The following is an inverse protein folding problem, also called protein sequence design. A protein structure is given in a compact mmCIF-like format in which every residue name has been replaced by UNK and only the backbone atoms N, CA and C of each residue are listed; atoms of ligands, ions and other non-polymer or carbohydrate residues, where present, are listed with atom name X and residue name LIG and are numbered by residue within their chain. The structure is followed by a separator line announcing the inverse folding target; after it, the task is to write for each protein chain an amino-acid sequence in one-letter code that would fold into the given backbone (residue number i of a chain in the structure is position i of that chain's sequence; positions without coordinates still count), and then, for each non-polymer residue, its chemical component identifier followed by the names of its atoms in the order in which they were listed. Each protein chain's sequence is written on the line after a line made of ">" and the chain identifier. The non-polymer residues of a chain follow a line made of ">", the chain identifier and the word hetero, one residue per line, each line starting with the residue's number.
data_IF_480184045395
#
_entry.id   IF_480184045395
#
_cell.length_a   1.000
_cell.length_b   1.000
_cell.length_c   1.000
_cell.angle_alpha   90.00
_cell.angle_beta   90.00
_cell.angle_gamma   90.00
#
_symmetry.space_group_name_H-M   'P 1'
#
loop_
_entity.id
_entity.type
_entity.pdbx_description
1 polymer ?
#
# COMPACT_ATOMS: atom_id res chain seq x y z
N UNK A 1 -3.51 -23.07 43.49
CA UNK A 1 -3.62 -23.09 42.15
C UNK A 1 -4.15 -21.54 41.90
N UNK A 2 -3.18 -20.87 41.61
CA UNK A 2 -3.27 -19.31 41.23
C UNK A 2 -4.12 -19.28 40.36
N UNK A 3 -5.80 -18.43 40.58
CA UNK A 3 -6.81 -18.23 40.04
C UNK A 3 -6.39 -16.58 39.45
N UNK A 4 -5.22 -16.40 38.50
CA UNK A 4 -4.60 -15.01 37.74
C UNK A 4 -6.00 -14.52 37.57
N UNK A 5 -5.70 -13.09 38.17
CA UNK A 5 -6.97 -12.32 37.78
C UNK A 5 -6.38 -11.62 36.87
N UNK A 6 -7.65 -11.65 35.90
CA UNK A 6 -7.46 -10.57 34.33
C UNK A 6 -8.27 -9.75 34.76
N UNK A 7 -8.25 -8.48 34.24
CA UNK A 7 -8.98 -7.56 33.74
C UNK A 7 -8.89 -7.03 32.21
N UNK A 8 -10.16 -6.98 31.60
CA UNK A 8 -10.75 -6.79 30.57
C UNK A 8 -10.79 -5.42 30.26
N UNK A 9 -9.60 -5.09 28.92
CA UNK A 9 -9.84 -3.94 28.59
C UNK A 9 -10.70 -3.64 27.21
N UNK A 10 -11.33 -2.83 27.08
CA UNK A 10 -12.41 -2.29 26.07
C UNK A 10 -12.25 -1.65 25.76
N UNK A 11 -11.91 -1.58 24.44
CA UNK A 11 -11.05 -0.24 23.30
C UNK A 11 -12.14 0.50 21.81
N UNK A 12 -12.83 1.35 22.77
CA UNK A 12 -13.62 2.42 21.72
C UNK A 12 -12.67 3.11 20.77
N UNK A 13 -13.40 3.78 19.42
CA UNK A 13 -14.63 3.15 19.11
C UNK A 13 -14.16 1.82 18.23
N UNK A 14 -13.42 1.14 18.25
CA UNK A 14 -12.99 -0.08 17.89
C UNK A 14 -13.60 -1.21 17.80
N UNK A 15 -14.60 -1.20 19.03
CA UNK A 15 -15.01 -2.26 19.87
C UNK A 15 -14.32 -3.38 20.12
N UNK A 16 -13.33 -3.52 20.22
CA UNK A 16 -12.27 -5.43 21.03
C UNK A 16 -12.52 -4.77 22.01
N UNK A 17 -12.25 -6.19 22.41
CA UNK A 17 -11.91 -6.62 23.77
C UNK A 17 -10.63 -7.73 24.17
N UNK A 18 -9.77 -7.41 25.31
CA UNK A 18 -9.59 -8.21 25.14
C UNK A 18 -8.86 -8.47 27.38
N UNK A 19 -8.86 -9.71 27.32
CA UNK A 19 -8.40 -10.02 29.07
C UNK A 19 -6.97 -10.17 29.43
N UNK A 20 -6.22 -9.51 29.88
CA UNK A 20 -4.39 -9.06 29.80
C UNK A 20 -4.21 -9.44 31.57
N UNK A 21 -3.22 -10.24 31.77
CA UNK A 21 -2.71 -9.90 33.47
C UNK A 21 -2.66 -8.58 34.08
N UNK A 22 -2.79 -8.29 35.74
CA UNK A 22 -2.12 -7.53 35.96
C UNK A 22 -0.83 -6.87 35.69
N UNK A 23 -0.30 -5.35 35.40
CA UNK A 23 0.78 -5.21 35.29
C UNK A 23 0.65 -4.94 33.56
N UNK A 24 -0.02 -5.69 32.61
CA UNK A 24 0.28 -5.53 31.42
C UNK A 24 -0.06 -3.92 31.35
N UNK A 25 0.90 -3.14 30.38
CA UNK A 25 0.42 -2.19 29.55
C UNK A 25 -0.31 -2.39 28.74
N UNK A 26 -0.91 -0.63 28.58
CA UNK A 26 -2.32 -0.39 27.49
C UNK A 26 -1.72 -0.39 25.71
N UNK A 27 -0.31 -0.64 25.82
CA UNK A 27 0.39 -0.90 24.43
C UNK A 27 -0.09 -2.35 24.14
N UNK A 28 0.88 -3.05 25.31
CA UNK A 28 0.67 -4.64 25.13
C UNK A 28 -1.04 -5.08 24.83
N UNK A 29 -1.79 -4.69 25.37
CA UNK A 29 -3.65 -5.03 25.93
C UNK A 29 -3.74 -4.74 24.16
N UNK A 30 -3.50 -3.58 23.54
CA UNK A 30 -4.01 -3.46 22.40
C UNK A 30 -3.35 -4.19 21.38
N UNK A 31 -1.94 -4.59 21.11
CA UNK A 31 -1.59 -5.33 20.25
C UNK A 31 -2.38 -7.46 20.37
N UNK A 32 -2.26 -7.42 21.59
CA UNK A 32 -3.31 -8.50 21.91
C UNK A 32 -4.26 -8.69 21.46
N UNK A 33 -5.35 -7.00 21.53
CA UNK A 33 -6.02 -6.97 20.93
C UNK A 33 -6.32 -7.11 19.05
N UNK A 34 -5.07 -7.14 18.80
CA UNK A 34 -4.78 -6.64 17.34
C UNK A 34 -5.33 -5.52 16.66
N UNK A 35 -4.74 -4.37 17.73
CA UNK A 35 -4.65 -3.07 17.72
C UNK A 35 -3.42 -2.60 17.47
N UNK A 36 -3.06 -1.87 15.75
CA UNK A 36 -1.71 -1.41 15.94
C UNK A 36 -1.76 0.25 16.36
N UNK A 37 -1.06 0.72 17.70
CA UNK A 37 -0.48 1.73 18.07
C UNK A 37 0.58 2.16 17.85
N UNK A 38 0.74 3.43 17.18
CA UNK A 38 1.47 4.11 16.90
C UNK A 38 2.63 3.81 17.47
N UNK A 39 4.18 3.33 17.92
CA UNK A 39 5.23 3.66 19.03
C UNK A 39 6.43 3.71 18.39
N UNK A 40 6.60 4.51 17.51
CA UNK A 40 7.92 5.03 16.45
C UNK A 40 9.11 5.00 17.81
N UNK A 41 9.06 5.07 19.15
CA UNK A 41 10.40 5.08 20.12
C UNK A 41 9.96 3.53 20.22
N UNK A 42 9.42 2.13 20.41
CA UNK A 42 9.57 1.24 20.56
C UNK A 42 8.92 0.94 22.31
N UNK A 43 8.18 1.99 22.79
CA UNK A 43 7.53 1.56 24.00
C UNK A 43 8.57 2.13 24.88
N UNK A 44 9.21 2.99 24.93
CA UNK A 44 10.20 3.72 26.03
C UNK A 44 9.63 5.14 26.25
N UNK A 45 8.54 6.08 26.11
CA UNK A 45 7.99 6.67 26.38
C UNK A 45 8.21 8.15 25.81
N UNK A 46 9.00 8.08 25.05
CA UNK A 46 9.65 9.40 23.95
C UNK A 46 8.87 10.54 23.24
N UNK A 47 8.48 9.38 22.87
CA UNK A 47 7.44 10.03 20.98
C UNK A 47 6.41 10.50 21.32
N UNK A 48 5.58 10.58 22.18
CA UNK A 48 4.11 10.55 22.49
C UNK A 48 3.13 10.01 21.16
N UNK A 49 3.45 8.78 20.42
CA UNK A 49 2.63 8.46 19.42
C UNK A 49 1.27 7.48 19.75
N UNK A 50 1.93 7.05 21.07
CA UNK A 50 0.68 6.13 21.34
C UNK A 50 -0.31 6.67 22.27
N UNK A 51 -0.46 7.66 22.08
CA UNK A 51 -1.78 8.58 23.20
C UNK A 51 -3.24 7.73 23.03
N UNK A 52 -3.71 7.53 24.29
CA UNK A 52 -4.95 7.02 24.05
C UNK A 52 -5.76 7.89 25.58
N UNK A 53 -7.03 7.34 25.49
CA UNK A 53 -7.72 8.85 26.55
C UNK A 53 -8.42 7.29 27.30
N UNK A 54 -7.93 7.37 28.79
CA UNK A 54 -8.82 6.35 29.52
C UNK A 54 -10.05 6.77 29.89
N UNK A 55 -11.59 6.02 29.47
CA UNK A 55 -12.58 6.72 29.50
C UNK A 55 -13.26 6.61 31.47
N UNK A 56 -13.08 5.04 31.52
CA UNK A 56 -13.31 4.21 32.69
C UNK A 56 -12.35 3.28 33.67
N UNK A 57 -12.81 3.04 34.12
CA UNK A 57 -11.07 2.53 35.30
C UNK A 57 -10.31 3.13 35.93
N UNK A 58 -8.46 2.29 36.04
CA UNK A 58 -8.07 2.68 37.13
C UNK A 58 -6.42 2.56 35.74
N UNK A 59 -5.36 3.17 36.41
CA UNK A 59 -4.72 2.45 35.68
C UNK A 59 -3.22 3.36 36.38
N UNK A 60 -1.96 2.82 36.52
CA UNK A 60 -0.76 3.62 36.76
C UNK A 60 -0.97 4.78 37.31
N UNK A 61 -0.22 5.17 38.03
CA UNK A 61 -0.06 6.67 38.09
C UNK A 61 1.12 7.46 37.43
N UNK A 62 0.70 8.36 36.62
CA UNK A 62 1.66 8.97 35.54
C UNK A 62 2.92 9.43 35.64
N UNK A 63 3.76 8.52 34.45
CA UNK A 63 5.50 8.39 34.60
C UNK A 63 5.95 10.01 34.52
N UNK A 64 7.04 9.93 34.63
CA UNK A 64 8.13 11.40 34.43
C UNK A 64 7.97 11.46 32.66
N UNK A 65 8.05 10.37 32.12
CA UNK A 65 7.95 10.97 30.68
C UNK A 65 6.49 11.01 30.05
N UNK A 66 5.65 10.92 31.03
CA UNK A 66 4.43 10.87 30.42
C UNK A 66 3.52 12.54 30.63
N UNK A 67 4.36 12.73 31.84
CA UNK A 67 4.64 14.51 32.61
C UNK A 67 5.24 15.30 31.39
N UNK A 68 6.06 14.51 31.35
CA UNK A 68 7.08 15.20 29.90
C UNK A 68 6.50 15.34 28.46
N UNK A 69 5.41 14.72 28.21
CA UNK A 69 4.83 14.96 26.90
C UNK A 69 3.52 15.34 26.74
N UNK A 70 2.98 15.45 28.19
CA UNK A 70 1.44 15.49 28.28
C UNK A 70 1.14 16.77 29.54
N UNK A 71 0.23 17.82 28.79
CA UNK A 71 0.25 18.70 29.82
C UNK A 71 -0.52 18.23 31.13
N UNK A 72 -0.94 18.75 32.62
CA UNK A 72 -1.50 18.66 33.24
C UNK A 72 -2.86 18.18 33.08
N UNK A 73 -3.47 19.24 31.64
CA UNK A 73 -4.71 19.42 31.51
C UNK A 73 -5.03 18.18 30.67
N UNK A 74 -4.31 17.71 29.90
CA UNK A 74 -4.37 16.95 29.15
C UNK A 74 -4.10 15.67 30.23
N UNK A 75 -3.20 15.23 30.84
CA UNK A 75 -3.27 13.88 31.77
C UNK A 75 -4.43 13.88 33.08
N UNK A 76 -5.05 15.08 33.41
CA UNK A 76 -6.55 15.25 34.01
C UNK A 76 -7.70 15.26 33.23
N UNK A 77 -7.41 15.12 31.87
CA UNK A 77 -8.41 14.40 30.81
C UNK A 77 -8.71 13.33 30.77
N UNK A 78 -7.77 12.12 31.21
CA UNK A 78 -7.50 11.16 31.24
C UNK A 78 -6.58 10.54 30.17
N UNK A 79 -5.91 11.26 29.22
CA UNK A 79 -4.72 11.44 28.07
C UNK A 79 -4.03 10.85 28.86
N UNK A 80 -3.29 9.26 28.23
CA UNK A 80 -2.27 8.57 28.72
C UNK A 80 -1.20 7.93 27.59
N UNK A 81 0.28 8.07 27.87
CA UNK A 81 0.52 7.29 27.03
C UNK A 81 0.17 5.37 26.88
N UNK A 82 0.28 4.94 25.99
CA UNK A 82 0.08 3.56 26.05
C UNK A 82 0.85 2.53 26.73
N UNK A 83 2.17 2.91 26.26
CA UNK A 83 3.34 2.40 26.32
C UNK A 83 3.60 2.26 27.62
N UNK A 84 3.31 3.30 28.60
CA UNK A 84 4.09 3.66 30.08
C UNK A 84 2.66 3.51 30.98
N UNK A 85 1.51 3.28 30.67
CA UNK A 85 0.34 3.32 31.65
C UNK A 85 -0.06 1.52 31.92
N UNK A 86 -0.09 1.44 32.90
CA UNK A 86 -0.48 -0.20 33.57
C UNK A 86 -1.67 -0.42 33.59
N UNK A 87 -2.40 -1.30 33.79
CA UNK A 87 -3.55 -1.74 33.69
C UNK A 87 -3.33 -2.57 35.47
N UNK A 88 -4.65 -1.59 36.43
CA UNK A 88 -4.61 -2.12 37.26
C UNK A 88 -6.66 -2.75 37.58
N UNK A 89 -7.15 -2.12 36.62
CA UNK A 89 -8.55 -2.62 36.95
C UNK A 89 -9.15 -3.02 35.52
N UNK A 90 -10.34 -3.42 35.11
CA UNK A 90 -10.89 -3.28 33.90
C UNK A 90 -11.00 -2.17 33.60
N UNK A 91 -10.78 -1.72 32.33
CA UNK A 91 -10.60 -0.32 31.74
C UNK A 91 -11.71 -0.08 30.50
N UNK A 92 -11.93 0.84 29.91
CA UNK A 92 -12.54 1.43 29.01
C UNK A 92 -11.61 2.28 28.37
N UNK A 93 -11.07 2.03 26.97
CA UNK A 93 -10.14 3.36 26.60
C UNK A 93 -10.62 3.81 25.20
N UNK A 94 -10.79 4.73 25.21
CA UNK A 94 -10.64 5.36 23.94
C UNK A 94 -9.37 5.54 22.85
N UNK A 95 -9.23 4.92 21.71
CA UNK A 95 -8.00 5.12 20.75
C UNK A 95 -8.41 5.64 19.76
N UNK A 96 -8.03 7.14 19.87
CA UNK A 96 -8.13 8.27 19.44
C UNK A 96 -7.13 7.42 17.09
N UNK A 97 -8.13 7.92 16.18
CA UNK A 97 -7.44 7.99 15.16
C UNK A 97 -6.09 7.40 14.78
N UNK A 98 -5.69 9.25 15.08
CA UNK A 98 -4.17 9.41 14.99
C UNK A 98 -3.11 8.69 15.77
N UNK A 99 -3.49 7.87 16.70
CA UNK A 99 -2.80 6.70 17.44
C UNK A 99 -2.59 5.49 16.99
N UNK A 100 -3.21 5.02 15.98
CA UNK A 100 -3.52 3.99 14.84
C UNK A 100 -2.39 4.24 13.52
N UNK A 101 -1.48 2.97 13.62
CA UNK A 101 -0.70 2.84 12.66
C UNK A 101 -2.07 3.00 11.22
N UNK A 102 -2.87 2.41 11.45
CA UNK A 102 -4.01 2.19 9.97
C UNK A 102 -4.49 4.17 10.04
N UNK A 103 -4.02 4.62 10.90
CA UNK A 103 -4.77 6.25 10.67
C UNK A 103 -3.74 7.10 9.95
N UNK A 104 -2.52 6.56 10.00
CA UNK A 104 -1.09 7.34 8.82
C UNK A 104 -1.42 6.46 7.69
N UNK A 105 -2.20 6.24 7.67
CA UNK A 105 -2.59 5.38 6.58
C UNK A 105 -3.86 5.80 5.46
N UNK A 106 -4.05 7.31 5.82
CA UNK A 106 -5.50 8.43 4.91
C UNK A 106 -4.66 9.53 5.19
N UNK A 107 -4.06 10.08 4.47
CA UNK A 107 -3.58 11.04 3.49
C UNK A 107 -3.70 10.66 2.25
N UNK A 108 -5.00 10.10 1.56
CA UNK A 108 -4.63 9.73 0.28
C UNK A 108 -5.65 10.83 -1.18
N UNK A 109 -6.00 11.95 0.19
CA UNK A 109 -6.40 13.24 -1.13
C UNK A 109 -5.57 13.63 -1.58
N UNK A 110 -4.64 12.78 -2.34
CA UNK A 110 -3.63 13.88 -3.63
C UNK A 110 -5.10 14.87 -3.94
N UNK A 111 -4.65 16.40 -4.33
CA UNK A 111 -5.26 17.30 -4.61
C UNK A 111 -5.87 16.54 -5.76
N UNK A 112 -6.91 16.32 -6.43
CA UNK A 112 -7.73 16.01 -7.52
C UNK A 112 -7.70 17.05 -8.51
N UNK A 113 -6.41 17.21 -9.17
CA UNK A 113 -6.74 18.10 -10.41
C UNK A 113 -6.61 17.31 -11.59
N UNK A 114 -7.23 17.87 -12.88
CA UNK A 114 -7.18 16.98 -13.80
C UNK A 114 -6.15 16.49 -14.01
N UNK A 115 -5.71 14.74 -13.72
CA UNK A 115 -4.14 14.53 -13.88
C UNK A 115 -4.18 14.37 -15.94
N UNK A 116 -3.51 14.85 -16.61
CA UNK A 116 -2.82 13.91 -17.95
C UNK A 116 -1.92 13.37 -17.66
N UNK A 117 -2.52 12.17 -17.79
CA UNK A 117 -1.46 11.25 -17.96
C UNK A 117 -0.73 10.99 -18.95
N UNK A 118 0.83 10.89 -19.08
CA UNK A 118 1.98 10.81 -19.95
C UNK A 118 2.41 9.63 -19.04
N UNK A 119 1.92 8.83 -20.07
CA UNK A 119 2.52 7.17 -19.15
C UNK A 119 3.81 6.88 -20.31
N UNK A 120 4.49 6.71 -19.64
CA UNK A 120 6.03 5.87 -20.21
C UNK A 120 5.96 5.13 -21.22
N UNK A 121 5.31 4.18 -21.33
CA UNK A 121 4.49 2.68 -22.11
C UNK A 121 3.25 3.06 -22.43
N UNK A 122 2.96 3.17 -23.66
CA UNK A 122 2.06 3.36 -24.82
C UNK A 122 1.17 1.39 -24.92
N UNK A 123 0.23 1.38 -24.43
CA UNK A 123 -0.57 0.05 -25.07
C UNK A 123 -0.89 -0.25 -26.24
N UNK A 124 -0.96 -0.73 -27.34
CA UNK A 124 -2.27 -0.47 -28.51
C UNK A 124 -2.46 -1.90 -28.69
N UNK A 125 -3.54 -2.57 -28.66
CA UNK A 125 -4.41 -3.35 -29.57
C UNK A 125 -4.19 -3.53 -31.40
N UNK A 126 -3.84 -4.61 -31.60
CA UNK A 126 -3.52 -4.88 -32.51
C UNK A 126 -4.53 -6.25 -33.43
N UNK A 127 -4.49 -5.91 -34.49
CA UNK A 127 -5.18 -7.40 -35.48
C UNK A 127 -4.47 -7.10 -36.79
N UNK A 128 -3.27 -7.92 -36.74
CA UNK A 128 -2.79 -8.49 -37.87
C UNK A 128 -2.82 -9.19 -38.97
N UNK A 129 -3.16 -9.33 -40.02
CA UNK A 129 -3.23 -9.82 -41.09
C UNK A 129 -2.28 -11.39 -40.95
N UNK A 130 -2.71 -11.87 -40.75
CA UNK A 130 -1.60 -13.58 -40.91
C UNK A 130 -1.10 -13.70 -42.18
N UNK A 131 0.41 -14.27 -42.39
CA UNK A 131 1.15 -14.26 -42.90
C UNK A 131 0.33 -15.00 -44.25
N UNK A 132 0.94 -14.89 -45.64
CA UNK A 132 0.37 -15.43 -47.01
C UNK A 132 1.32 -15.92 -47.42
N UNK A 133 1.30 -16.37 -48.98
CA UNK A 133 2.13 -16.55 -49.76
C UNK A 133 2.60 -15.08 -50.66
N UNK A 134 1.36 -14.57 -50.62
CA UNK A 134 1.44 -13.04 -51.54
C UNK A 134 1.92 -12.22 -50.61
N UNK A 135 2.37 -12.32 -49.38
CA UNK A 135 2.89 -11.18 -48.32
C UNK A 135 3.69 -12.11 -47.72
N UNK A 136 4.91 -12.26 -47.81
CA UNK A 136 5.73 -12.92 -47.07
C UNK A 136 6.56 -11.67 -46.07
N UNK A 137 6.33 -11.06 -45.64
CA UNK A 137 7.09 -10.05 -45.20
C UNK A 137 7.00 -10.68 -43.17
N UNK A 138 8.62 -10.29 -42.65
CA UNK A 138 8.66 -10.46 -41.78
C UNK A 138 7.19 -10.18 -40.29
N UNK A 139 7.25 -11.03 -39.13
CA UNK A 139 6.35 -10.87 -38.11
C UNK A 139 6.38 -9.10 -37.74
N UNK A 140 8.12 -8.84 -37.33
CA UNK A 140 7.99 -7.36 -37.00
C UNK A 140 7.83 -6.64 -37.75
N UNK A 141 7.92 -6.71 -39.20
CA UNK A 141 7.50 -5.30 -40.12
C UNK A 141 5.98 -5.80 -40.33
N UNK A 142 5.04 -6.69 -39.90
CA UNK A 142 4.32 -6.98 -40.12
C UNK A 142 2.96 -6.19 -39.20
N UNK A 143 3.49 -6.31 -37.79
CA UNK A 143 3.62 -5.39 -36.39
C UNK A 143 3.66 -4.14 -37.03
N UNK A 144 5.06 -3.51 -37.65
CA UNK A 144 5.46 -2.70 -37.61
C UNK A 144 4.39 -1.55 -38.26
N UNK A 145 3.68 -2.24 -39.57
CA UNK A 145 2.75 -1.85 -40.54
C UNK A 145 1.53 -1.33 -39.90
N UNK A 146 1.30 -2.24 -38.90
CA UNK A 146 -0.29 -1.85 -38.28
C UNK A 146 -0.24 -1.06 -37.58
N UNK A 147 0.63 -0.70 -36.50
CA UNK A 147 1.03 0.36 -35.40
C UNK A 147 1.50 1.68 -36.36
N UNK A 148 1.85 1.62 -37.60
CA UNK A 148 2.04 2.65 -38.09
C UNK A 148 0.62 3.43 -39.29
N UNK A 149 0.19 2.76 -39.55
CA UNK A 149 -1.38 2.63 -40.71
C UNK A 149 -2.37 2.89 -39.89
N UNK A 150 -2.57 2.07 -38.66
CA UNK A 150 -3.57 1.99 -37.75
C UNK A 150 -3.43 3.24 -36.59
N UNK A 151 -2.09 3.15 -36.44
CA UNK A 151 -1.72 3.96 -34.45
C UNK A 151 -1.21 5.04 -34.97
N UNK A 152 -0.58 5.58 -36.24
CA UNK A 152 0.29 6.49 -36.42
C UNK A 152 1.46 6.40 -36.15
N UNK A 153 1.91 5.50 -35.64
CA UNK A 153 2.96 4.97 -35.00
C UNK A 153 4.05 4.54 -36.25
N UNK A 154 5.15 5.38 -36.66
CA UNK A 154 6.12 5.56 -37.87
C UNK A 154 7.32 4.82 -36.58
N UNK A 155 8.57 4.11 -37.85
CA UNK A 155 9.80 3.83 -37.61
C UNK A 155 10.05 2.97 -36.09
N UNK A 156 8.90 2.28 -36.03
CA UNK A 156 8.99 0.63 -35.10
C UNK A 156 10.25 -0.01 -35.22
N UNK A 157 10.89 -0.05 -33.74
CA UNK A 157 11.77 -1.06 -33.83
C UNK A 157 11.56 -1.64 -32.53
N UNK A 158 12.50 -3.07 -32.46
CA UNK A 158 11.82 -4.07 -31.18
C UNK A 158 13.66 -4.18 -30.29
N UNK A 159 13.16 -4.36 -29.56
CA UNK A 159 14.22 -4.93 -28.95
C UNK A 159 13.99 -6.73 -29.01
N UNK A 160 15.56 -6.98 -28.97
CA UNK A 160 15.79 -8.55 -29.20
C UNK A 160 15.13 -9.32 -28.75
N UNK A 161 14.90 -9.03 -27.34
CA UNK A 161 13.89 -10.54 -26.60
C UNK A 161 12.53 -10.40 -26.84
N UNK A 162 12.12 -9.20 -27.27
CA UNK A 162 10.76 -8.88 -27.93
C UNK A 162 10.71 -9.92 -29.40
N UNK A 163 11.78 -9.48 -30.46
CA UNK A 163 11.57 -10.14 -31.14
C UNK A 163 11.72 -11.45 -31.42
N UNK A 164 11.84 -12.29 -30.61
CA UNK A 164 11.78 -13.94 -30.28
C UNK A 164 10.89 -14.42 -30.03
N UNK A 165 10.10 -13.46 -29.56
CA UNK A 165 9.02 -13.88 -28.59
C UNK A 165 7.84 -13.97 -29.97
N UNK A 166 7.95 -12.40 -30.50
CA UNK A 166 6.50 -12.10 -31.66
C UNK A 166 6.02 -13.51 -32.42
N UNK A 167 6.87 -14.41 -33.64
CA UNK A 167 6.58 -15.40 -33.89
C UNK A 167 5.20 -16.64 -32.95
N UNK A 168 6.29 -16.79 -31.93
CA UNK A 168 5.39 -17.72 -30.94
C UNK A 168 4.15 -17.36 -30.78
N UNK A 169 3.81 -15.93 -30.16
CA UNK A 169 2.70 -15.39 -29.14
C UNK A 169 1.39 -14.83 -30.42
N UNK A 170 2.44 -14.56 -32.31
CA UNK A 170 1.06 -13.85 -32.22
C UNK A 170 0.73 -15.34 -33.32
N UNK A 171 0.79 -16.42 -33.44
CA UNK A 171 0.67 -17.93 -33.77
C UNK A 171 -0.48 -18.12 -32.98
N UNK A 172 0.11 -18.38 -31.71
CA UNK A 172 -0.90 -18.72 -30.05
C UNK A 172 -2.00 -17.61 -30.40
N UNK A 173 -2.01 -16.77 -30.64
CA UNK A 173 -2.97 -15.79 -30.21
C UNK A 173 -3.94 -15.82 -31.45
N UNK A 174 -3.58 -16.05 -32.37
CA UNK A 174 -4.40 -15.87 -33.75
C UNK A 174 -4.24 -14.33 -34.82
N UNK A 175 -3.10 -13.68 -34.38
CA UNK A 175 -2.27 -12.55 -34.89
C UNK A 175 -3.26 -11.44 -33.87
N UNK A 176 -3.91 -11.71 -33.18
CA UNK A 176 -4.48 -10.57 -32.01
C UNK A 176 -3.59 -10.50 -30.83
N UNK A 177 -2.99 -9.61 -30.70
CA UNK A 177 -2.12 -8.92 -29.56
C UNK A 177 -2.27 -8.04 -29.28
N UNK A 178 -1.53 -7.52 -27.84
CA UNK A 178 -1.25 -6.19 -27.37
C UNK A 178 0.24 -5.69 -27.61
N UNK A 179 0.12 -4.61 -28.32
CA UNK A 179 1.72 -4.56 -28.12
C UNK A 179 1.92 -3.13 -27.32
N UNK A 180 3.52 -3.20 -26.63
CA UNK A 180 3.33 -1.96 -25.21
C UNK A 180 5.01 -1.36 -26.43
N UNK A 181 4.58 0.27 -26.05
CA UNK A 181 5.94 1.17 -26.75
C UNK A 181 6.22 1.61 -25.88
N UNK A 182 7.60 1.84 -25.57
CA UNK A 182 7.98 2.81 -25.29
C UNK A 182 9.07 3.90 -26.10
N UNK A 183 7.93 4.98 -26.40
CA UNK A 183 8.20 6.23 -27.77
C UNK A 183 7.83 5.51 -29.05
N UNK A 184 8.95 4.76 -29.95
CA UNK A 184 9.00 4.05 -30.74
C UNK A 184 9.59 2.73 -31.08
N UNK A 185 10.03 1.79 -29.86
CA UNK A 185 10.47 0.45 -29.63
C UNK A 185 9.27 0.00 -28.53
N UNK A 186 9.10 -1.33 -29.42
CA UNK A 186 8.32 -2.39 -29.20
C UNK A 186 8.95 -2.80 -27.67
N UNK A 187 8.46 -2.92 -26.49
CA UNK A 187 9.31 -3.56 -25.26
C UNK A 187 8.94 -4.56 -24.95
N UNK A 188 7.52 -5.06 -25.07
CA UNK A 188 6.66 -6.26 -25.42
C UNK A 188 5.28 -6.47 -25.92
N UNK A 189 4.88 -7.08 -25.82
CA UNK A 189 3.78 -8.28 -26.55
C UNK A 189 3.17 -9.10 -25.47
N UNK A 190 2.08 -9.01 -25.23
CA UNK A 190 0.84 -9.83 -24.46
C UNK A 190 -0.53 -10.08 -25.55
N UNK A 191 -0.88 -11.16 -24.67
CA UNK A 191 -2.75 -11.46 -25.32
C UNK A 191 -3.31 -10.30 -25.55
N UNK A 192 -4.10 -10.41 -26.60
CA UNK A 192 -5.39 -9.36 -26.19
C UNK A 192 -5.93 -8.61 -25.42
N UNK A 193 -6.09 -7.37 -25.45
CA UNK A 193 -6.52 -6.39 -24.28
C UNK A 193 -5.67 -6.73 -22.97
N UNK A 194 -4.72 -7.04 -22.63
CA UNK A 194 -4.09 -6.89 -21.65
C UNK A 194 -3.72 -5.49 -21.44
N UNK A 195 -3.91 -5.06 -20.37
CA UNK A 195 -3.86 -3.67 -19.74
C UNK A 195 -2.43 -3.48 -19.40
N UNK A 196 -1.86 -2.41 -19.65
CA UNK A 196 -0.35 -1.63 -19.10
C UNK A 196 -0.53 -1.47 -17.72
N UNK A 197 0.03 -2.11 -16.71
CA UNK A 197 0.47 -1.55 -15.33
C UNK A 197 1.45 -1.43 -15.13
N UNK A 198 2.03 -0.21 -14.09
CA UNK A 198 2.81 0.49 -13.48
C UNK A 198 3.08 -0.04 -11.78
N UNK A 199 4.39 -0.01 -11.83
CA UNK A 199 4.95 -0.27 -10.18
C UNK A 199 5.59 0.61 -9.82
N UNK A 200 5.22 1.75 -8.72
CA UNK A 200 5.65 3.12 -8.29
C UNK A 200 6.36 2.50 -6.94
N UNK A 201 7.62 2.70 -6.80
CA UNK A 201 8.33 2.04 -5.47
C UNK A 201 8.91 3.44 -4.81
N UNK A 202 8.35 3.59 -3.67
CA UNK A 202 8.90 4.46 -2.67
C UNK A 202 9.68 3.74 -1.45
N UNK A 203 11.29 4.38 -1.35
CA UNK A 203 12.61 3.31 -0.98
C UNK A 203 12.70 4.54 0.09
N UNK A 204 12.59 4.62 1.27
CA UNK A 204 12.49 5.28 2.87
C UNK A 204 13.51 4.64 2.96
N UNK A 205 14.63 4.83 4.07
CA UNK A 205 15.47 4.45 4.99
C UNK A 205 15.05 2.90 6.09
N UNK A 206 13.63 3.36 6.59
CA UNK A 206 13.25 2.58 7.82
C UNK A 206 11.89 1.92 6.68
N UNK A 207 11.46 2.27 5.74
CA UNK A 207 10.01 1.82 5.40
C UNK A 207 10.21 1.48 3.62
N UNK A 208 9.61 1.04 2.65
CA UNK A 208 9.32 0.32 1.64
C UNK A 208 7.71 0.99 1.21
N UNK A 209 7.64 1.51 0.69
CA UNK A 209 5.78 1.52 -0.33
C UNK A 209 5.95 1.10 -1.89
N UNK A 210 4.85 -0.26 -2.06
CA UNK A 210 4.56 0.26 -3.44
C UNK A 210 3.38 0.22 -4.44
N UNK A 211 3.21 0.86 -4.93
CA UNK A 211 2.15 1.57 -5.70
C UNK A 211 1.60 0.77 -6.69
N UNK A 212 0.35 0.18 -7.27
CA UNK A 212 0.19 -0.90 -8.18
C UNK A 212 -0.61 -0.30 -9.05
N UNK A 213 -0.26 0.70 -10.15
CA UNK A 213 -1.17 1.67 -11.21
C UNK A 213 -1.65 0.80 -12.58
N UNK A 214 -2.86 1.23 -13.13
CA UNK A 214 -3.15 1.34 -13.81
C UNK A 214 -2.72 2.67 -15.44
N UNK A 215 -2.13 1.88 -16.19
CA UNK A 215 -1.29 3.26 -16.86
C UNK A 215 -2.18 3.87 -17.70
N UNK A 216 -3.05 2.75 -17.85
CA UNK A 216 -3.85 3.79 -19.02
C UNK A 216 -5.10 4.63 -18.38
N UNK A 217 -5.61 4.66 -16.98
CA UNK A 217 -6.65 5.89 -16.29
C UNK A 217 -5.93 6.54 -15.36
N UNK A 218 -4.62 6.01 -14.94
CA UNK A 218 -3.72 6.50 -13.95
C UNK A 218 -4.71 5.73 -12.41
N UNK A 219 -5.14 4.89 -12.40
CA UNK A 219 -6.03 4.21 -10.70
C UNK A 219 -4.74 3.77 -10.21
N UNK A 220 -5.06 3.92 -9.03
CA UNK A 220 -4.46 3.05 -7.83
C UNK A 220 -5.22 2.05 -7.86
N UNK A 221 -4.50 0.42 -8.25
CA UNK A 221 -4.75 -1.40 -8.29
C UNK A 221 -4.34 -1.53 -6.98
N UNK A 222 -3.38 -1.16 -6.51
CA UNK A 222 -3.42 -1.97 -5.31
C UNK A 222 -2.09 -0.81 -4.40
N UNK A 223 -2.00 -1.07 -3.40
CA UNK A 223 -0.64 -0.79 -2.62
C UNK A 223 -0.26 -1.33 -1.16
N UNK A 224 1.23 -1.86 -1.06
CA UNK A 224 1.84 -2.52 -0.33
C UNK A 224 2.52 -1.74 0.84
N UNK A 225 3.18 -1.84 1.91
CA UNK A 225 4.28 -1.40 2.49
C UNK A 225 4.70 -2.43 3.44
N UNK A 226 6.02 -2.04 3.58
CA UNK A 226 6.77 -3.01 4.70
C UNK A 226 7.84 -2.14 5.35
N UNK A 227 8.84 -2.92 6.18
CA UNK A 227 10.42 -2.49 6.66
C UNK A 227 10.61 -2.49 5.75
N UNK A 228 12.24 -1.74 5.55
CA UNK A 228 12.80 -2.20 4.51
C UNK A 228 13.85 -2.57 5.01
N UNK A 229 14.50 -3.92 4.77
CA UNK A 229 15.06 -5.04 5.50
C UNK A 229 16.91 -4.66 5.23
#
# INVERSE_FOLDING_TARGET
>A
MSTGHVFEVDFEPIGKRVDVAPQTTLLEAAQAAGIDLSSACGGIGNCGQCRVMMLEGELSAPTEDEQYILSDVELRGGQRLACSAHIHSQVKIYVPKSSLITAQRLQIDGVSGELTLDPIIDAYDLDVPAPTLHDPRSDLERIATVLASVHNRPNIVAEPAVVRQISTLARQQNWRMTAFLRGAEIVGLAPYGTRPVGLAVDLGTTKIAAYLVDLTTGQELALSGGLNP
#
